data_IF_812136646340
#
_entry.id   IF_812136646340
#
_cell.length_a   1.000
_cell.length_b   1.000
_cell.length_c   1.000
_cell.angle_alpha   90.00
_cell.angle_beta   90.00
_cell.angle_gamma   90.00
#
_symmetry.space_group_name_H-M   'P 1'
#
loop_
_entity.id
_entity.type
_entity.pdbx_description
1 polymer ?
2 non-polymer ?
3 non-polymer ?
4 non-polymer ?
5 water ?
#
# COMPACT_ATOMS: atom_id res chain seq x y z
N UNK A 2 17.83 3.63 -9.56
CA UNK A 2 17.56 2.79 -8.34
C UNK A 2 16.64 1.59 -8.68
N UNK A 3 15.35 1.67 -8.40
CA UNK A 3 14.36 0.59 -8.61
C UNK A 3 14.39 -0.52 -7.54
N UNK A 4 13.39 -0.48 -6.67
CA UNK A 4 13.27 -1.37 -5.52
C UNK A 4 13.06 -2.83 -5.96
N UNK A 5 13.85 -3.75 -5.41
CA UNK A 5 13.72 -5.19 -5.71
C UNK A 5 14.03 -6.07 -4.50
N UNK A 6 13.54 -7.31 -4.57
CA UNK A 6 13.69 -8.28 -3.50
C UNK A 6 14.43 -9.52 -4.00
N UNK A 7 15.46 -9.93 -3.25
CA UNK A 7 16.26 -11.10 -3.57
C UNK A 7 16.03 -12.16 -2.48
N UNK A 8 15.78 -13.41 -2.89
CA UNK A 8 15.65 -14.55 -1.96
C UNK A 8 16.99 -15.19 -1.73
N UNK A 9 17.37 -15.36 -0.46
CA UNK A 9 18.55 -16.15 -0.08
C UNK A 9 18.07 -17.35 0.75
N UNK A 10 18.03 -18.57 0.21
CA UNK A 10 18.30 -18.91 -1.19
C UNK A 10 17.05 -18.78 -2.07
N UNK A 11 17.22 -18.88 -3.38
CA UNK A 11 16.07 -18.83 -4.32
C UNK A 11 15.18 -20.06 -4.21
N UNK A 12 15.81 -21.24 -4.10
CA UNK A 12 15.11 -22.49 -3.81
C UNK A 12 15.34 -22.85 -2.35
N UNK A 13 14.24 -23.13 -1.64
CA UNK A 13 14.25 -23.32 -0.20
C UNK A 13 13.69 -24.72 0.09
N UNK A 14 14.48 -25.51 0.81
CA UNK A 14 14.01 -26.81 1.29
C UNK A 14 12.85 -26.58 2.26
N UNK A 15 11.83 -27.41 2.15
CA UNK A 15 10.63 -27.28 2.98
C UNK A 15 11.00 -27.41 4.45
N UNK A 16 10.48 -26.51 5.28
CA UNK A 16 10.82 -26.46 6.70
C UNK A 16 12.07 -25.67 7.05
N UNK A 17 12.88 -25.31 6.05
CA UNK A 17 14.04 -24.45 6.27
C UNK A 17 13.61 -22.99 6.12
N UNK A 18 14.58 -22.08 6.23
CA UNK A 18 14.29 -20.66 6.28
C UNK A 18 14.83 -19.94 5.04
N UNK A 19 14.19 -18.81 4.72
CA UNK A 19 14.59 -17.98 3.57
C UNK A 19 14.65 -16.52 3.99
N UNK A 20 15.71 -15.85 3.56
CA UNK A 20 15.89 -14.42 3.81
C UNK A 20 15.53 -13.63 2.56
N UNK A 21 14.63 -12.67 2.71
CA UNK A 21 14.29 -11.75 1.63
C UNK A 21 15.06 -10.45 1.84
N UNK A 22 16.11 -10.26 1.05
CA UNK A 22 16.92 -9.05 1.09
C UNK A 22 16.31 -7.99 0.20
N UNK A 23 16.49 -6.72 0.59
CA UNK A 23 15.91 -5.60 -0.13
C UNK A 23 17.01 -4.75 -0.75
N UNK A 24 16.89 -4.47 -2.05
CA UNK A 24 17.85 -3.66 -2.79
C UNK A 24 17.19 -2.35 -3.23
N UNK A 25 17.98 -1.28 -3.24
CA UNK A 25 17.57 0.05 -3.73
C UNK A 25 16.43 0.69 -2.94
N UNK A 26 16.55 0.70 -1.61
CA UNK A 26 15.65 1.48 -0.78
C UNK A 26 15.78 2.95 -1.14
N UNK A 27 14.65 3.67 -1.33
CA UNK A 27 14.77 5.12 -1.48
C UNK A 27 15.06 5.81 -0.15
N UNK A 28 15.22 7.13 -0.19
CA UNK A 28 15.55 7.89 1.02
C UNK A 28 14.31 8.54 1.62
N UNK A 29 14.46 9.03 2.84
CA UNK A 29 13.41 9.75 3.55
C UNK A 29 12.20 8.85 3.76
N UNK A 30 12.45 7.81 4.54
CA UNK A 30 11.50 6.75 4.83
C UNK A 30 10.91 6.91 6.20
N UNK A 31 9.65 6.51 6.33
CA UNK A 31 8.97 6.41 7.62
C UNK A 31 9.00 4.94 8.06
N UNK A 32 8.81 4.00 7.14
CA UNK A 32 8.84 2.60 7.52
C UNK A 32 8.65 1.59 6.41
N UNK A 33 8.44 0.34 6.82
CA UNK A 33 8.26 -0.78 5.90
C UNK A 33 7.02 -1.56 6.28
N UNK A 34 6.38 -2.17 5.28
CA UNK A 34 5.30 -3.12 5.51
C UNK A 34 5.51 -4.31 4.60
N UNK A 35 5.43 -5.49 5.18
CA UNK A 35 5.60 -6.74 4.42
C UNK A 35 4.25 -7.43 4.35
N UNK A 36 3.98 -8.02 3.18
CA UNK A 36 2.73 -8.71 2.91
C UNK A 36 2.99 -10.10 2.36
N UNK A 37 2.15 -11.05 2.74
CA UNK A 37 2.14 -12.36 2.10
C UNK A 37 1.40 -12.24 0.76
N UNK A 38 2.00 -12.77 -0.30
CA UNK A 38 1.43 -12.72 -1.63
C UNK A 38 2.00 -11.61 -2.48
N UNK A 39 1.25 -11.27 -3.54
CA UNK A 39 1.71 -10.35 -4.58
C UNK A 39 1.17 -8.93 -4.46
N UNK A 40 0.25 -8.67 -3.54
CA UNK A 40 -0.42 -7.36 -3.45
C UNK A 40 -0.32 -6.73 -2.06
N UNK A 41 -0.33 -5.41 -2.04
CA UNK A 41 -0.49 -4.64 -0.81
C UNK A 41 -1.97 -4.74 -0.45
N UNK A 42 -2.28 -5.49 0.60
CA UNK A 42 -3.64 -5.74 1.06
C UNK A 42 -3.60 -5.99 2.56
N UNK A 43 -4.31 -5.18 3.34
CA UNK A 43 -4.33 -5.30 4.80
C UNK A 43 -4.56 -6.70 5.34
N UNK A 44 -5.43 -7.46 4.68
CA UNK A 44 -5.75 -8.83 5.09
C UNK A 44 -4.57 -9.79 4.95
N UNK A 45 -3.61 -9.46 4.08
CA UNK A 45 -2.38 -10.24 3.92
C UNK A 45 -1.12 -9.57 4.50
N UNK A 46 -1.27 -8.64 5.44
CA UNK A 46 -0.11 -7.95 6.02
C UNK A 46 0.52 -8.79 7.12
N UNK A 47 1.84 -8.94 7.01
CA UNK A 47 2.65 -9.66 8.00
C UNK A 47 3.04 -8.72 9.14
N UNK A 48 3.57 -7.56 8.78
CA UNK A 48 4.08 -6.61 9.76
C UNK A 48 4.06 -5.19 9.20
N UNK A 49 3.84 -4.20 10.08
CA UNK A 49 4.16 -2.79 9.83
C UNK A 49 5.30 -2.40 10.75
N UNK A 50 6.34 -1.76 10.20
CA UNK A 50 7.56 -1.46 10.95
C UNK A 50 7.97 0.01 10.81
N UNK A 51 7.97 0.73 11.92
CA UNK A 51 8.36 2.14 11.97
C UNK A 51 9.86 2.22 12.26
N UNK A 52 10.62 2.84 11.35
CA UNK A 52 12.08 2.86 11.41
C UNK A 52 12.62 3.62 12.63
N UNK A 53 12.10 4.82 12.85
CA UNK A 53 12.62 5.69 13.92
C UNK A 53 12.48 5.13 15.32
N UNK A 54 11.35 4.44 15.56
CA UNK A 54 11.04 3.83 16.84
C UNK A 54 11.46 2.36 16.90
N UNK A 55 11.74 1.79 15.73
CA UNK A 55 12.03 0.36 15.57
C UNK A 55 10.92 -0.54 16.11
N UNK A 56 9.67 -0.09 15.92
CA UNK A 56 8.50 -0.78 16.39
C UNK A 56 7.82 -1.58 15.29
N UNK A 57 7.90 -2.89 15.40
CA UNK A 57 7.21 -3.81 14.52
C UNK A 57 5.84 -4.12 15.13
N UNK A 58 4.79 -3.98 14.34
CA UNK A 58 3.44 -4.37 14.75
C UNK A 58 2.93 -5.42 13.76
N UNK A 59 2.47 -6.59 14.28
CA UNK A 59 2.01 -7.62 13.36
C UNK A 59 0.65 -7.29 12.75
N UNK A 60 0.41 -7.83 11.55
CA UNK A 60 -0.85 -7.70 10.83
C UNK A 60 -1.51 -9.05 10.81
N UNK A 61 -2.69 -9.13 10.22
CA UNK A 61 -3.51 -10.34 10.25
C UNK A 61 -2.82 -11.58 9.66
N UNK A 62 -1.88 -11.40 8.73
CA UNK A 62 -1.16 -12.52 8.12
C UNK A 62 0.08 -13.01 8.88
N UNK A 63 0.45 -12.35 9.97
CA UNK A 63 1.58 -12.80 10.78
C UNK A 63 1.30 -14.21 11.32
N UNK A 64 2.22 -15.12 11.05
CA UNK A 64 2.04 -16.53 11.40
C UNK A 64 3.00 -17.03 12.48
N UNK A 65 3.95 -16.19 12.91
CA UNK A 65 5.02 -16.63 13.81
C UNK A 65 6.31 -16.96 13.09
N UNK A 66 6.24 -17.23 11.79
CA UNK A 66 7.41 -17.61 10.99
C UNK A 66 8.26 -16.43 10.55
N UNK A 67 7.69 -15.22 10.55
CA UNK A 67 8.30 -14.07 9.86
C UNK A 67 8.89 -13.07 10.85
N UNK A 68 10.09 -12.59 10.55
CA UNK A 68 10.80 -11.62 11.39
C UNK A 68 11.37 -10.55 10.48
N UNK A 69 11.04 -9.29 10.75
CA UNK A 69 11.59 -8.16 9.99
C UNK A 69 12.80 -7.59 10.73
N UNK A 70 13.80 -7.20 9.94
CA UNK A 70 15.03 -6.62 10.48
C UNK A 70 15.12 -5.15 10.11
N UNK A 71 16.02 -4.44 10.79
CA UNK A 71 16.13 -2.98 10.69
C UNK A 71 16.45 -2.49 9.27
N UNK A 72 17.19 -3.32 8.54
CA UNK A 72 17.51 -3.12 7.11
C UNK A 72 16.39 -3.52 6.13
N UNK A 73 15.16 -3.72 6.62
CA UNK A 73 13.99 -4.11 5.80
C UNK A 73 13.91 -5.59 5.40
N UNK A 74 14.97 -6.36 5.65
CA UNK A 74 14.98 -7.77 5.26
C UNK A 74 13.97 -8.53 6.10
N UNK A 75 13.36 -9.54 5.49
CA UNK A 75 12.37 -10.37 6.16
C UNK A 75 12.86 -11.81 6.15
N UNK A 76 12.96 -12.40 7.33
CA UNK A 76 13.35 -13.80 7.48
C UNK A 76 12.11 -14.62 7.72
N UNK A 77 11.90 -15.64 6.89
CA UNK A 77 10.75 -16.55 7.02
C UNK A 77 11.29 -17.94 7.36
N UNK A 78 10.92 -18.45 8.54
CA UNK A 78 11.32 -19.78 8.98
C UNK A 78 10.21 -20.78 8.70
N UNK A 79 10.55 -22.07 8.73
CA UNK A 79 9.58 -23.18 8.62
C UNK A 79 8.67 -23.02 7.42
N UNK A 80 9.29 -22.77 6.28
CA UNK A 80 8.57 -22.60 5.03
C UNK A 80 7.76 -23.87 4.76
N UNK A 81 6.50 -23.69 4.34
CA UNK A 81 5.57 -24.80 4.10
C UNK A 81 5.65 -25.26 2.65
N UNK A 82 5.28 -26.51 2.39
CA UNK A 82 5.28 -27.06 1.03
C UNK A 82 4.29 -26.31 0.14
N UNK A 83 3.13 -25.98 0.68
CA UNK A 83 2.08 -25.26 -0.06
C UNK A 83 2.39 -23.78 -0.41
N UNK A 84 3.48 -23.22 0.13
CA UNK A 84 3.78 -21.78 -0.04
C UNK A 84 4.23 -21.46 -1.48
N UNK A 85 3.43 -20.64 -2.15
CA UNK A 85 3.68 -20.24 -3.53
C UNK A 85 4.94 -19.38 -3.60
N UNK A 86 5.26 -18.71 -2.48
CA UNK A 86 6.54 -18.05 -2.29
C UNK A 86 6.53 -16.55 -2.50
N UNK A 87 5.39 -15.97 -2.88
CA UNK A 87 5.31 -14.54 -3.17
C UNK A 87 5.18 -13.74 -1.88
N UNK A 88 6.09 -12.78 -1.70
CA UNK A 88 6.04 -11.81 -0.61
C UNK A 88 6.26 -10.40 -1.16
N UNK A 89 5.56 -9.42 -0.61
CA UNK A 89 5.54 -8.06 -1.16
C UNK A 89 5.86 -7.04 -0.09
N UNK A 90 6.84 -6.18 -0.39
CA UNK A 90 7.28 -5.11 0.48
C UNK A 90 6.66 -3.82 -0.02
N UNK A 91 6.06 -3.04 0.88
CA UNK A 91 5.74 -1.65 0.60
C UNK A 91 6.68 -0.79 1.45
N UNK A 92 7.43 0.09 0.78
CA UNK A 92 8.24 1.09 1.45
C UNK A 92 7.39 2.35 1.65
N UNK A 93 7.20 2.77 2.90
CA UNK A 93 6.41 3.96 3.20
C UNK A 93 7.34 5.17 3.36
N UNK A 94 7.32 6.07 2.38
CA UNK A 94 8.12 7.27 2.42
C UNK A 94 7.45 8.32 3.31
N UNK A 95 8.25 9.28 3.76
CA UNK A 95 7.77 10.35 4.63
C UNK A 95 6.78 11.29 3.95
N UNK A 96 6.83 11.38 2.62
CA UNK A 96 5.80 12.11 1.85
C UNK A 96 4.62 11.24 1.36
N UNK A 97 4.63 9.96 1.70
CA UNK A 97 3.59 8.98 1.35
C UNK A 97 3.39 8.65 -0.14
N UNK A 98 4.29 9.12 -1.01
CA UNK A 98 4.34 8.66 -2.38
C UNK A 98 5.20 7.41 -2.31
N UNK A 99 4.55 6.26 -2.23
CA UNK A 99 5.18 5.02 -1.81
C UNK A 99 5.51 4.07 -2.95
N UNK A 100 6.41 3.11 -2.66
CA UNK A 100 6.86 2.10 -3.62
C UNK A 100 6.63 0.69 -3.11
N UNK A 101 6.43 -0.23 -4.05
CA UNK A 101 6.26 -1.65 -3.75
C UNK A 101 7.23 -2.49 -4.57
N UNK A 102 7.55 -3.67 -4.07
CA UNK A 102 8.27 -4.67 -4.86
C UNK A 102 7.90 -6.05 -4.36
N UNK A 103 7.88 -7.02 -5.26
CA UNK A 103 7.51 -8.39 -4.95
C UNK A 103 8.69 -9.30 -5.27
N UNK A 104 8.98 -10.23 -4.36
CA UNK A 104 9.98 -11.26 -4.60
C UNK A 104 9.29 -12.61 -4.42
N UNK A 105 9.92 -13.66 -4.92
CA UNK A 105 9.52 -15.02 -4.53
C UNK A 105 10.63 -16.05 -4.41
N UNK A 106 10.36 -17.03 -3.58
CA UNK A 106 11.20 -18.20 -3.46
C UNK A 106 10.38 -19.40 -3.94
N UNK A 107 11.09 -20.52 -4.10
CA UNK A 107 10.50 -21.74 -4.62
C UNK A 107 10.80 -22.85 -3.63
N UNK A 108 9.75 -23.44 -3.08
CA UNK A 108 9.88 -24.48 -2.06
C UNK A 108 10.01 -25.81 -2.78
N UNK A 109 10.88 -26.67 -2.25
CA UNK A 109 11.01 -28.04 -2.75
C UNK A 109 11.09 -28.97 -1.55
N UNK B 3 -15.41 -0.03 9.72
CA UNK B 3 -15.04 -0.71 8.45
C UNK B 3 -14.99 0.30 7.29
N UNK B 4 -13.78 0.53 6.77
CA UNK B 4 -13.50 1.62 5.83
C UNK B 4 -14.21 1.42 4.49
N UNK B 5 -14.93 2.44 4.03
CA UNK B 5 -15.62 2.40 2.73
C UNK B 5 -15.64 3.76 2.02
N UNK B 6 -15.88 3.71 0.72
CA UNK B 6 -15.88 4.89 -0.13
C UNK B 6 -17.24 5.06 -0.81
N UNK B 7 -17.81 6.26 -0.71
CA UNK B 7 -19.09 6.60 -1.31
C UNK B 7 -18.86 7.65 -2.40
N UNK B 8 -19.45 7.44 -3.58
CA UNK B 8 -19.39 8.40 -4.69
C UNK B 8 -20.56 9.37 -4.60
N UNK B 9 -20.27 10.67 -4.65
CA UNK B 9 -21.29 11.70 -4.81
C UNK B 9 -21.05 12.42 -6.15
N UNK B 10 -21.85 12.18 -7.19
CA UNK B 10 -22.90 11.16 -7.28
C UNK B 10 -22.34 9.80 -7.70
N UNK B 11 -23.18 8.74 -7.64
CA UNK B 11 -22.76 7.41 -8.10
C UNK B 11 -22.57 7.35 -9.62
N UNK B 12 -23.50 7.97 -10.36
CA UNK B 12 -23.38 8.12 -11.81
C UNK B 12 -22.99 9.54 -12.13
N UNK B 13 -21.94 9.69 -12.94
CA UNK B 13 -21.30 10.96 -13.21
C UNK B 13 -21.35 11.21 -14.71
N UNK B 14 -21.94 12.33 -15.09
CA UNK B 14 -21.93 12.76 -16.49
C UNK B 14 -20.49 13.06 -16.86
N UNK B 15 -20.11 12.65 -18.07
CA UNK B 15 -18.76 12.83 -18.57
C UNK B 15 -18.40 14.33 -18.59
N UNK B 16 -17.21 14.66 -18.08
CA UNK B 16 -16.79 16.04 -17.96
C UNK B 16 -17.21 16.75 -16.68
N UNK B 17 -18.15 16.17 -15.93
CA UNK B 17 -18.54 16.69 -14.62
C UNK B 17 -17.65 16.08 -13.56
N UNK B 18 -17.92 16.41 -12.29
CA UNK B 18 -17.02 16.05 -11.19
C UNK B 18 -17.69 15.07 -10.24
N UNK B 19 -16.86 14.30 -9.53
CA UNK B 19 -17.34 13.33 -8.55
C UNK B 19 -16.52 13.45 -7.27
N UNK B 20 -17.22 13.45 -6.14
CA UNK B 20 -16.59 13.45 -4.84
C UNK B 20 -16.61 12.04 -4.25
N UNK B 21 -15.44 11.55 -3.86
CA UNK B 21 -15.31 10.27 -3.18
C UNK B 21 -15.20 10.57 -1.68
N UNK B 22 -16.29 10.35 -0.94
CA UNK B 22 -16.31 10.52 0.50
C UNK B 22 -15.82 9.26 1.17
N UNK B 23 -15.18 9.43 2.33
CA UNK B 23 -14.59 8.32 3.07
C UNK B 23 -15.34 8.14 4.39
N UNK B 24 -15.80 6.91 4.63
CA UNK B 24 -16.52 6.57 5.85
C UNK B 24 -15.68 5.63 6.70
N UNK B 25 -15.76 5.81 8.02
CA UNK B 25 -15.12 4.95 9.03
C UNK B 25 -13.59 4.95 8.96
N UNK B 26 -13.00 6.15 8.91
CA UNK B 26 -11.54 6.28 9.10
C UNK B 26 -11.18 5.75 10.47
N UNK B 27 -10.13 4.91 10.57
CA UNK B 27 -9.68 4.50 11.90
C UNK B 27 -8.91 5.63 12.59
N UNK B 28 -8.46 5.39 13.81
CA UNK B 28 -7.72 6.37 14.58
C UNK B 28 -6.22 6.16 14.46
N UNK B 29 -5.47 7.15 14.94
CA UNK B 29 -4.01 7.11 14.98
C UNK B 29 -3.44 6.99 13.57
N UNK B 30 -3.73 8.02 12.77
CA UNK B 30 -3.36 8.06 11.36
C UNK B 30 -2.16 8.96 11.14
N UNK B 31 -1.31 8.56 10.19
CA UNK B 31 -0.22 9.39 9.70
C UNK B 31 -0.65 10.10 8.43
N UNK B 32 -1.39 9.42 7.55
CA UNK B 32 -1.85 10.04 6.33
C UNK B 32 -2.66 9.16 5.40
N UNK B 33 -2.86 9.65 4.17
CA UNK B 33 -3.70 8.99 3.17
C UNK B 33 -2.96 8.92 1.86
N UNK B 34 -3.28 7.90 1.07
CA UNK B 34 -2.80 7.79 -0.29
C UNK B 34 -3.94 7.33 -1.17
N UNK B 35 -4.14 8.02 -2.29
CA UNK B 35 -5.19 7.69 -3.24
C UNK B 35 -4.55 7.14 -4.49
N UNK B 36 -5.19 6.13 -5.06
CA UNK B 36 -4.71 5.45 -6.26
C UNK B 36 -5.81 5.38 -7.30
N UNK B 37 -5.43 5.51 -8.58
CA UNK B 37 -6.34 5.20 -9.67
C UNK B 37 -6.40 3.69 -9.84
N UNK B 38 -7.61 3.14 -9.94
CA UNK B 38 -7.83 1.72 -10.12
C UNK B 38 -8.17 1.01 -8.81
N UNK B 39 -7.99 -0.31 -8.83
CA UNK B 39 -8.41 -1.19 -7.74
C UNK B 39 -7.32 -1.61 -6.77
N UNK B 40 -6.05 -1.27 -7.06
CA UNK B 40 -4.92 -1.76 -6.27
C UNK B 40 -4.02 -0.64 -5.77
N UNK B 41 -3.38 -0.89 -4.63
CA UNK B 41 -2.32 -0.04 -4.12
C UNK B 41 -1.08 -0.35 -4.95
N UNK B 42 -0.70 0.57 -5.83
CA UNK B 42 0.42 0.40 -6.76
C UNK B 42 1.03 1.77 -7.04
N UNK B 43 2.31 1.94 -6.74
CA UNK B 43 3.00 3.22 -6.93
C UNK B 43 2.80 3.87 -8.29
N UNK B 44 2.76 3.06 -9.34
CA UNK B 44 2.58 3.57 -10.72
C UNK B 44 1.22 4.18 -10.95
N UNK B 45 0.23 3.80 -10.14
CA UNK B 45 -1.12 4.37 -10.20
C UNK B 45 -1.47 5.30 -9.03
N UNK B 46 -0.47 5.86 -8.34
CA UNK B 46 -0.73 6.75 -7.21
C UNK B 46 -1.05 8.17 -7.68
N UNK B 47 -2.14 8.70 -7.15
CA UNK B 47 -2.59 10.06 -7.44
C UNK B 47 -1.92 11.04 -6.49
N UNK B 48 -1.95 10.74 -5.20
CA UNK B 48 -1.41 11.64 -4.18
C UNK B 48 -1.03 10.86 -2.93
N UNK B 49 0.01 11.34 -2.23
CA UNK B 49 0.30 10.97 -0.82
C UNK B 49 0.08 12.22 0.02
N UNK B 50 -0.67 12.09 1.13
CA UNK B 50 -1.06 13.23 1.95
C UNK B 50 -0.75 13.01 3.43
N UNK B 51 0.16 13.82 3.97
CA UNK B 51 0.54 13.71 5.38
C UNK B 51 -0.33 14.66 6.20
N UNK B 52 -1.07 14.11 7.16
CA UNK B 52 -2.07 14.87 7.93
C UNK B 52 -1.45 15.98 8.79
N UNK B 53 -0.40 15.65 9.53
CA UNK B 53 0.22 16.59 10.46
C UNK B 53 0.81 17.83 9.81
N UNK B 54 1.39 17.66 8.63
CA UNK B 54 2.00 18.74 7.86
C UNK B 54 1.03 19.33 6.84
N UNK B 55 -0.05 18.60 6.57
CA UNK B 55 -1.01 18.92 5.50
C UNK B 55 -0.35 19.05 4.13
N UNK B 56 0.65 18.20 3.88
CA UNK B 56 1.42 18.23 2.64
C UNK B 56 0.93 17.13 1.70
N UNK B 57 0.30 17.54 0.60
CA UNK B 57 -0.06 16.64 -0.48
C UNK B 57 1.09 16.61 -1.46
N UNK B 58 1.54 15.41 -1.82
CA UNK B 58 2.57 15.23 -2.84
C UNK B 58 1.98 14.35 -3.94
N UNK B 59 2.04 14.81 -5.21
CA UNK B 59 1.44 14.02 -6.28
C UNK B 59 2.29 12.81 -6.63
N UNK B 60 1.63 11.78 -7.15
CA UNK B 60 2.28 10.56 -7.63
C UNK B 60 2.14 10.51 -9.13
N UNK B 61 2.68 9.48 -9.74
CA UNK B 61 2.75 9.39 -11.19
C UNK B 61 1.38 9.43 -11.89
N UNK B 62 0.31 9.02 -11.21
CA UNK B 62 -1.05 9.05 -11.80
C UNK B 62 -1.80 10.38 -11.65
N UNK B 63 -1.24 11.36 -10.95
CA UNK B 63 -1.86 12.67 -10.82
C UNK B 63 -2.02 13.31 -12.20
N UNK B 64 -3.25 13.69 -12.53
CA UNK B 64 -3.56 14.22 -13.86
C UNK B 64 -3.94 15.70 -13.87
N UNK B 65 -4.06 16.32 -12.70
CA UNK B 65 -4.58 17.70 -12.60
C UNK B 65 -6.05 17.76 -12.22
N UNK B 66 -6.77 16.66 -12.41
CA UNK B 66 -8.20 16.59 -12.12
C UNK B 66 -8.53 16.34 -10.65
N UNK B 67 -7.54 15.85 -9.88
CA UNK B 67 -7.79 15.30 -8.54
C UNK B 67 -7.34 16.25 -7.42
N UNK B 68 -8.17 16.36 -6.41
CA UNK B 68 -7.89 17.20 -5.23
C UNK B 68 -8.26 16.40 -3.99
N UNK B 69 -7.30 16.24 -3.08
CA UNK B 69 -7.55 15.58 -1.80
C UNK B 69 -7.87 16.61 -0.72
N UNK B 70 -8.82 16.26 0.14
CA UNK B 70 -9.26 17.12 1.23
C UNK B 70 -8.82 16.56 2.57
N UNK B 71 -8.90 17.42 3.58
CA UNK B 71 -8.32 17.14 4.90
C UNK B 71 -8.94 15.90 5.56
N UNK B 72 -10.22 15.67 5.28
CA UNK B 72 -10.99 14.50 5.72
C UNK B 72 -10.80 13.25 4.84
N UNK B 73 -9.78 13.23 3.98
CA UNK B 73 -9.47 12.10 3.07
C UNK B 73 -10.31 12.04 1.80
N UNK B 74 -11.36 12.86 1.68
CA UNK B 74 -12.18 12.86 0.46
C UNK B 74 -11.36 13.27 -0.75
N UNK B 75 -11.67 12.69 -1.90
CA UNK B 75 -11.01 13.00 -3.15
C UNK B 75 -12.03 13.53 -4.15
N UNK B 76 -11.79 14.73 -4.68
CA UNK B 76 -12.62 15.29 -5.74
C UNK B 76 -11.92 15.08 -7.07
N UNK B 77 -12.63 14.46 -8.01
CA UNK B 77 -12.14 14.29 -9.38
C UNK B 77 -13.01 15.13 -10.32
N UNK B 78 -12.40 16.11 -10.98
CA UNK B 78 -13.09 16.97 -11.95
C UNK B 78 -12.86 16.45 -13.37
N UNK B 79 -13.68 16.88 -14.31
CA UNK B 79 -13.50 16.57 -15.74
C UNK B 79 -13.31 15.08 -16.00
N UNK B 80 -14.20 14.29 -15.41
CA UNK B 80 -14.16 12.85 -15.54
C UNK B 80 -14.23 12.49 -17.03
N UNK B 81 -13.40 11.52 -17.43
CA UNK B 81 -13.28 11.08 -18.83
C UNK B 81 -14.25 9.95 -19.15
N UNK B 82 -14.63 9.82 -20.42
CA UNK B 82 -15.54 8.75 -20.85
C UNK B 82 -14.91 7.38 -20.63
N UNK B 83 -13.62 7.25 -20.90
CA UNK B 83 -12.90 5.98 -20.73
C UNK B 83 -12.71 5.50 -19.27
N UNK B 84 -13.04 6.34 -18.27
CA UNK B 84 -12.75 6.01 -16.88
C UNK B 84 -13.67 4.92 -16.33
N UNK B 85 -13.07 3.79 -15.97
CA UNK B 85 -13.80 2.64 -15.43
C UNK B 85 -14.39 3.00 -14.06
N UNK B 86 -13.77 3.95 -13.38
CA UNK B 86 -14.32 4.58 -12.19
C UNK B 86 -13.75 4.08 -10.87
N UNK B 87 -12.85 3.10 -10.91
CA UNK B 87 -12.29 2.53 -9.69
C UNK B 87 -11.19 3.42 -9.14
N UNK B 88 -11.34 3.80 -7.86
CA UNK B 88 -10.32 4.53 -7.11
C UNK B 88 -10.11 3.86 -5.75
N UNK B 89 -8.87 3.82 -5.28
CA UNK B 89 -8.52 3.07 -4.07
C UNK B 89 -7.76 3.95 -3.09
N UNK B 90 -8.25 3.98 -1.85
CA UNK B 90 -7.66 4.74 -0.76
C UNK B 90 -6.87 3.77 0.10
N UNK B 91 -5.64 4.11 0.42
CA UNK B 91 -4.90 3.46 1.50
C UNK B 91 -4.78 4.45 2.64
N UNK B 92 -5.26 4.04 3.82
CA UNK B 92 -5.09 4.79 5.05
C UNK B 92 -3.79 4.32 5.71
N UNK B 93 -2.85 5.23 5.92
CA UNK B 93 -1.57 4.89 6.54
C UNK B 93 -1.63 5.20 8.04
N UNK B 94 -1.68 4.16 8.86
CA UNK B 94 -1.74 4.30 10.31
C UNK B 94 -0.34 4.56 10.85
N UNK B 95 -0.30 5.11 12.05
CA UNK B 95 0.95 5.43 12.74
C UNK B 95 1.79 4.21 13.09
N UNK B 96 1.17 3.05 13.23
CA UNK B 96 1.90 1.77 13.40
C UNK B 96 2.16 1.01 12.09
N UNK B 97 1.73 1.58 10.97
CA UNK B 97 1.89 1.01 9.62
C UNK B 97 1.17 -0.31 9.31
N UNK B 98 0.30 -0.77 10.20
CA UNK B 98 -0.62 -1.85 9.88
C UNK B 98 -1.79 -1.15 9.23
N UNK B 99 -1.79 -1.13 7.90
CA UNK B 99 -2.62 -0.23 7.13
C UNK B 99 -3.86 -0.87 6.52
N UNK B 100 -4.82 -0.02 6.12
CA UNK B 100 -6.10 -0.44 5.54
C UNK B 100 -6.31 0.18 4.17
N UNK B 101 -7.08 -0.53 3.34
CA UNK B 101 -7.46 -0.06 2.03
C UNK B 101 -8.96 -0.15 1.85
N UNK B 102 -9.50 0.68 0.95
CA UNK B 102 -10.87 0.51 0.46
C UNK B 102 -10.95 1.02 -0.96
N UNK B 103 -11.82 0.40 -1.75
CA UNK B 103 -12.01 0.76 -3.15
C UNK B 103 -13.46 1.20 -3.34
N UNK B 104 -13.65 2.31 -4.05
CA UNK B 104 -14.98 2.76 -4.46
C UNK B 104 -14.98 2.90 -5.96
N UNK B 105 -16.17 2.99 -6.54
CA UNK B 105 -16.28 3.42 -7.94
C UNK B 105 -17.50 4.25 -8.28
N UNK B 106 -17.33 5.04 -9.33
CA UNK B 106 -18.41 5.76 -9.95
C UNK B 106 -18.58 5.21 -11.35
N UNK B 107 -19.68 5.62 -11.99
CA UNK B 107 -20.02 5.15 -13.31
C UNK B 107 -20.22 6.34 -14.23
N UNK B 108 -19.40 6.45 -15.26
CA UNK B 108 -19.46 7.55 -16.18
C UNK B 108 -20.47 7.24 -17.26
N UNK B 109 -21.17 8.25 -17.74
CA UNK B 109 -22.06 8.10 -18.89
C UNK B 109 -21.97 9.32 -19.79
X LIG C 1 9.69 -9.22 14.70
X LIG C 1 10.46 -8.05 14.36
X LIG C 1 8.23 -9.02 14.32
X LIG C 1 8.02 -9.51 12.99
X LIG C 1 7.31 -9.78 15.28
X LIG C 1 5.94 -9.49 14.96
X LIG D 1 7.05 7.89 14.67
X LIG E 1 -17.87 8.59 9.03
X LIG E 1 -18.05 9.26 7.72
X LIG E 1 -18.24 9.55 10.09
X LIG E 1 -18.73 7.39 9.11
X LIG E 1 -16.45 8.20 9.20
X LIG F 1 -10.27 10.85 -15.66
X LIG F 1 -11.37 10.68 -14.77
X LIG F 1 -8.94 10.58 -14.99
X LIG F 1 -8.95 9.30 -14.38
X LIG F 1 -7.82 10.63 -16.02
X LIG F 1 -6.61 10.20 -15.39
X LIG G 1 -3.98 16.75 -4.76
X LIG G 1 -4.69 17.56 -3.81
X LIG G 1 -2.82 17.52 -5.43
X LIG G 1 -2.55 18.75 -4.74
X LIG G 1 -1.55 16.69 -5.45
X LIG G 1 -0.45 17.51 -5.87
#
# INVERSE_FOLDING_TARGET
MAKLTIESMPLSVAEGKEVLLLVHNLPQHLFGYSWYKGERVDGNSQIVGYVIGTQQATPGAAYSGRETIYTNASLLIQNVTQNDIGFYTLQVIKSDLVNEEATGQFHVY
MAKLTIESMPLSVAEGKEVLLLVHNLPQHLFGYSWYKGERVDGNSQIVGYVIGTQQATPGAAYSGRETIYTNASLLIQNVTQNDIGFYTLQVIKSDLVNEEATGQFHVY
GOL C1 O1 C2 O2 C3 O3
CL CL
SO4 S O1 O2 O3 O4
GOL C1 O1 C2 O2 C3 O3
GOL C1 O1 C2 O2 C3 O3
#
